data_IF_765630270269
#
_entry.id   IF_765630270269
#
_cell.length_a   1.000
_cell.length_b   1.000
_cell.length_c   1.000
_cell.angle_alpha   90.00
_cell.angle_beta   90.00
_cell.angle_gamma   90.00
#
_symmetry.space_group_name_H-M   'P 1'
#
loop_
_entity.id
_entity.type
_entity.pdbx_description
1 polymer ?
#
# COMPACT_ATOMS: atom_id res chain seq x y z
N UNK A 1 -12.97 -49.35 1.14
CA UNK A 1 -12.11 -48.60 1.68
C UNK A 1 -12.83 -47.84 2.76
N UNK A 2 -11.96 -47.86 3.94
CA UNK A 2 -13.21 -46.76 5.35
C UNK A 2 -12.18 -46.04 5.59
N UNK A 3 -12.42 -44.55 5.49
CA UNK A 3 -11.72 -43.75 5.79
C UNK A 3 -11.03 -43.43 7.09
N UNK A 4 -12.20 -43.89 7.95
CA UNK A 4 -11.87 -44.01 9.58
C UNK A 4 -10.38 -44.77 9.74
N UNK A 5 -10.48 -45.93 9.14
CA UNK A 5 -9.68 -47.19 9.30
C UNK A 5 -7.83 -46.17 8.71
N UNK A 6 -8.07 -45.42 7.63
CA UNK A 6 -6.43 -44.88 6.95
C UNK A 6 -6.59 -43.84 8.10
N UNK A 7 -7.45 -42.97 8.68
CA UNK A 7 -6.80 -41.49 9.60
C UNK A 7 -6.43 -42.27 10.64
N UNK A 8 -6.78 -43.54 11.33
CA UNK A 8 -6.38 -43.67 12.40
C UNK A 8 -4.70 -44.49 12.01
N UNK A 9 -4.76 -45.14 10.39
CA UNK A 9 -3.28 -45.58 10.82
C UNK A 9 -2.23 -44.70 10.66
N UNK A 10 -3.27 -43.56 9.78
CA UNK A 10 -2.23 -42.48 9.62
C UNK A 10 -1.47 -41.60 11.30
N UNK A 11 -2.66 -41.37 11.79
CA UNK A 11 -2.14 -40.42 13.50
C UNK A 11 -0.86 -41.94 13.76
N UNK A 12 -1.40 -43.29 14.16
CA UNK A 12 -0.60 -43.65 14.50
C UNK A 12 1.30 -43.88 14.01
N UNK A 13 1.26 -43.66 12.53
CA UNK A 13 2.30 -43.62 12.08
C UNK A 13 3.02 -42.09 12.19
N UNK A 14 2.25 -41.13 12.60
CA UNK A 14 2.78 -39.67 12.78
C UNK A 14 3.68 -40.14 14.07
N UNK A 15 2.67 -40.52 14.98
CA UNK A 15 3.08 -40.77 16.42
C UNK A 15 4.26 -41.62 16.82
N UNK A 16 4.12 -42.60 15.54
CA UNK A 16 5.65 -43.31 15.64
C UNK A 16 6.80 -42.65 15.64
N UNK A 17 7.02 -41.77 14.50
CA UNK A 17 8.08 -40.99 14.11
C UNK A 17 8.08 -39.55 14.55
N UNK A 18 8.10 -39.25 15.87
CA UNK A 18 7.64 -38.13 16.86
C UNK A 18 8.82 -37.00 16.09
N UNK A 19 10.00 -37.15 16.10
CA UNK A 19 10.98 -36.35 15.60
C UNK A 19 11.07 -35.80 14.27
N UNK A 20 10.72 -36.86 13.37
CA UNK A 20 10.68 -36.35 12.22
C UNK A 20 9.12 -35.60 11.69
N UNK A 21 8.31 -36.26 12.25
CA UNK A 21 7.04 -35.14 11.78
C UNK A 21 6.62 -33.81 12.25
N UNK A 22 7.85 -33.61 13.87
CA UNK A 22 7.82 -32.44 14.54
C UNK A 22 8.65 -31.24 13.53
N UNK A 23 9.78 -32.06 13.09
CA UNK A 23 10.69 -31.27 12.53
C UNK A 23 9.95 -30.85 11.12
N UNK A 24 9.31 -32.06 10.35
CA UNK A 24 8.90 -31.33 9.02
C UNK A 24 7.18 -30.33 9.40
N UNK A 25 7.03 -30.48 10.29
CA UNK A 25 5.81 -29.59 10.96
C UNK A 25 6.14 -27.93 10.76
N UNK A 26 7.35 -28.09 12.16
CA UNK A 26 7.84 -26.88 11.74
C UNK A 26 8.66 -25.79 10.99
N UNK A 27 8.89 -27.12 10.07
CA UNK A 27 9.58 -26.03 8.77
C UNK A 27 8.12 -25.63 7.86
N UNK A 28 7.09 -26.25 7.67
CA UNK A 28 5.86 -25.78 6.76
C UNK A 28 5.38 -24.51 7.73
N UNK A 29 5.37 -25.06 9.25
CA UNK A 29 4.66 -23.54 9.77
C UNK A 29 5.69 -22.28 9.48
N UNK A 30 6.93 -22.27 9.87
CA UNK A 30 8.02 -21.51 9.29
C UNK A 30 8.11 -20.83 8.06
N UNK A 31 8.11 -21.61 7.46
CA UNK A 31 7.92 -21.38 5.46
C UNK A 31 6.48 -20.56 5.20
N UNK A 32 5.43 -21.05 5.70
CA UNK A 32 3.54 -19.85 5.84
C UNK A 32 3.91 -19.04 6.18
N UNK A 33 4.58 -19.04 7.27
CA UNK A 33 4.33 -17.68 8.68
C UNK A 33 5.00 -16.84 7.80
N UNK A 34 6.40 -17.12 7.46
CA UNK A 34 7.35 -15.95 6.57
C UNK A 34 7.12 -15.32 5.32
N UNK A 35 5.97 -15.96 4.65
CA UNK A 35 5.03 -15.95 3.14
C UNK A 35 4.26 -14.63 3.95
N UNK A 36 3.61 -15.14 4.83
CA UNK A 36 1.93 -14.46 5.04
C UNK A 36 2.94 -13.26 5.81
N UNK A 37 4.11 -13.21 6.87
CA UNK A 37 4.34 -11.82 7.58
C UNK A 37 5.15 -10.94 5.85
N UNK A 38 5.56 -11.04 5.03
CA UNK A 38 6.07 -10.43 3.97
C UNK A 38 5.13 -9.83 3.30
N UNK A 39 3.99 -10.46 2.82
CA UNK A 39 2.69 -10.24 2.35
C UNK A 39 1.94 -9.27 2.97
N UNK A 40 1.92 -9.59 4.30
CA UNK A 40 1.68 -8.36 5.24
C UNK A 40 1.92 -6.58 5.16
N UNK A 41 3.46 -7.58 5.63
CA UNK A 41 3.92 -6.14 4.95
C UNK A 41 3.77 -5.19 3.74
N UNK A 42 4.16 -5.74 3.24
CA UNK A 42 3.92 -5.33 1.60
C UNK A 42 2.79 -4.67 1.48
N UNK A 43 1.75 -4.89 1.49
CA UNK A 43 0.37 -4.48 1.72
C UNK A 43 -0.05 -3.73 2.06
N UNK A 44 0.82 -3.33 3.79
CA UNK A 44 0.09 -2.61 4.84
C UNK A 44 1.08 -1.23 4.62
N UNK A 45 1.99 -1.77 3.63
CA UNK A 45 3.27 -0.28 2.95
C UNK A 45 2.75 0.14 2.03
N UNK A 46 1.94 -0.70 1.23
CA UNK A 46 1.69 -0.09 -0.14
C UNK A 46 0.18 1.26 0.35
N UNK A 47 -0.69 0.23 1.27
CA UNK A 47 -1.79 1.40 1.50
C UNK A 47 -1.33 2.39 2.42
N UNK A 48 -0.28 2.62 3.12
CA UNK A 48 0.48 3.66 3.83
C UNK A 48 0.76 4.61 2.82
N UNK A 49 1.45 3.86 1.61
CA UNK A 49 2.01 5.37 0.42
C UNK A 49 0.53 5.56 -0.02
N UNK A 50 -0.44 4.88 -0.54
CA UNK A 50 -1.92 5.39 -0.94
C UNK A 50 -2.17 6.31 -0.21
N UNK A 51 -2.62 5.94 1.18
CA UNK A 51 -2.97 7.05 1.88
C UNK A 51 -2.09 8.44 2.19
N UNK A 52 -1.17 8.54 1.92
CA UNK A 52 -0.07 9.73 1.89
C UNK A 52 0.11 10.37 0.20
N UNK A 53 -0.19 9.38 -0.56
CA UNK A 53 -0.98 9.94 -1.66
C UNK A 53 -2.00 10.61 -1.57
N UNK A 54 -3.14 10.48 -1.54
CA UNK A 54 -4.33 10.82 -1.44
C UNK A 54 -4.48 11.68 -0.21
N UNK A 55 -3.27 11.88 0.60
CA UNK A 55 -3.18 13.24 1.74
C UNK A 55 -2.66 14.47 0.68
N UNK A 56 -1.94 13.81 -0.07
CA UNK A 56 -1.26 14.98 -1.51
C UNK A 56 -2.87 15.59 -1.84
N UNK A 57 -3.27 14.97 -1.78
CA UNK A 57 -5.26 15.93 -2.61
C UNK A 57 -5.14 14.84 -3.94
N UNK A 58 -6.31 13.78 -4.44
CA UNK A 58 -6.46 13.48 -5.73
C UNK A 58 -6.42 14.14 -6.56
N UNK A 59 -6.94 15.48 -6.34
CA UNK A 59 -7.05 16.95 -7.12
C UNK A 59 -6.26 17.88 -6.80
N UNK A 60 -4.88 17.60 -7.44
CA UNK A 60 -4.22 19.32 -7.03
C UNK A 60 -4.31 19.59 -8.05
N UNK A 61 -5.02 20.77 -8.22
CA UNK A 61 -5.11 22.16 -9.64
C UNK A 61 -4.03 23.29 -9.19
N UNK A 62 -3.10 22.94 -10.24
CA UNK A 62 -2.06 24.05 -10.19
C UNK A 62 -2.10 25.43 -10.85
N UNK A 63 -2.52 26.49 -10.38
CA UNK A 63 -3.36 27.17 -10.80
C UNK A 63 -1.81 28.63 -10.52
N UNK A 64 -1.20 29.40 -11.80
CA UNK A 64 -0.35 29.96 -12.17
C UNK A 64 -0.56 31.77 -12.61
N UNK A 65 -0.21 32.59 -12.12
CA UNK A 65 -0.51 33.91 -12.75
C UNK A 65 -0.33 34.22 -13.91
N UNK A 66 -0.53 34.58 -15.17
CA UNK A 66 -0.31 34.59 -16.16
C UNK A 66 0.25 35.84 -16.13
N UNK A 67 1.30 36.38 -17.31
CA UNK A 67 2.31 37.66 -17.26
C UNK A 67 1.34 38.21 -18.17
N UNK A 68 1.12 39.90 -17.78
CA UNK A 68 0.10 40.66 -18.76
C UNK A 68 0.69 41.20 -19.22
N UNK A 69 0.61 41.69 -20.42
CA UNK A 69 1.91 42.59 -21.22
C UNK A 69 0.70 43.84 -21.85
N UNK A 70 0.94 44.88 -20.67
CA UNK A 70 0.08 46.18 -20.99
C UNK A 70 0.89 47.19 -21.77
N UNK A 71 0.93 47.83 -23.25
CA UNK A 71 1.36 48.34 -24.12
C UNK A 71 2.94 48.12 -24.42
N UNK A 72 3.21 46.78 -24.48
CA UNK A 72 4.55 46.42 -25.32
C UNK A 72 5.75 45.66 -24.11
N UNK A 73 5.52 46.38 -23.19
CA UNK A 73 6.39 46.10 -21.73
C UNK A 73 5.65 44.80 -21.03
N UNK A 74 6.45 43.48 -20.89
CA UNK A 74 6.83 42.40 -20.38
C UNK A 74 6.98 42.41 -19.03
N UNK A 75 5.48 42.86 -18.75
CA UNK A 75 5.52 42.52 -16.98
C UNK A 75 5.80 41.39 -16.50
N UNK A 76 7.04 40.91 -15.64
CA UNK A 76 7.73 39.43 -15.57
C UNK A 76 6.19 38.79 -14.98
N UNK A 77 6.74 37.95 -14.76
CA UNK A 77 5.43 36.61 -13.73
C UNK A 77 5.55 36.83 -12.18
N UNK A 78 4.55 37.52 -12.09
CA UNK A 78 4.33 37.71 -10.88
C UNK A 78 4.23 39.49 -10.32
N UNK A 79 4.54 40.03 -11.57
CA UNK A 79 4.40 41.42 -11.12
C UNK A 79 2.96 42.25 -11.10
N UNK A 80 2.16 41.36 -11.25
CA UNK A 80 1.09 41.90 -10.33
C UNK A 80 0.04 40.44 -10.19
N UNK A 81 -0.09 40.66 -8.60
CA UNK A 81 -0.89 39.75 -8.01
C UNK A 81 -2.25 39.67 -8.41
N UNK A 82 -2.60 38.95 -9.36
CA UNK A 82 -3.93 38.90 -9.99
C UNK A 82 -4.52 37.94 -9.17
N UNK A 83 -3.86 36.99 -8.47
CA UNK A 83 -4.59 35.80 -7.73
C UNK A 83 -5.15 36.59 -6.39
N UNK A 84 -6.40 36.08 -6.09
CA UNK A 84 -6.98 37.04 -4.94
C UNK A 84 -7.23 35.43 -4.11
N UNK A 85 -7.60 35.58 -2.81
CA UNK A 85 -7.94 34.20 -1.62
C UNK A 85 -9.21 33.88 -1.93
N UNK A 86 -9.71 35.14 -2.70
CA UNK A 86 -10.99 34.51 -2.96
C UNK A 86 -11.47 33.18 -4.55
N UNK A 87 -10.10 33.78 -5.05
CA UNK A 87 -10.43 32.94 -6.41
C UNK A 87 -9.57 31.37 -5.99
N UNK A 88 -9.02 31.16 -4.81
CA UNK A 88 -8.64 29.75 -4.14
C UNK A 88 -10.09 29.51 -3.63
N UNK A 89 -11.26 29.64 -3.30
CA UNK A 89 -12.40 29.43 -2.27
C UNK A 89 -12.92 29.46 -3.48
N UNK A 90 -13.19 30.20 -5.11
CA UNK A 90 -14.30 29.54 -6.09
C UNK A 90 -13.79 28.15 -6.74
N UNK A 91 -12.62 27.56 -6.38
CA UNK A 91 -12.39 26.70 -7.32
C UNK A 91 -12.13 25.23 -6.10
N UNK A 92 -12.05 25.47 -5.14
CA UNK A 92 -12.82 24.45 -4.64
C UNK A 92 -14.35 24.08 -4.54
#
# INVERSE_FOLDING_TARGET
MNALASLRTALRALTKNKLRSMLAMLGIVIAVSAVVATVAIGQGAQAKVAQQMESLGSNLLMVLPGSMAKGGVATGTGAQQSLTRDDATAIE
#
